data_IF_023986599395
#
_entry.id   IF_023986599395
#
_cell.length_a   1.000
_cell.length_b   1.000
_cell.length_c   1.000
_cell.angle_alpha   90.00
_cell.angle_beta   90.00
_cell.angle_gamma   90.00
#
_symmetry.space_group_name_H-M   'P 1'
#
loop_
_entity.id
_entity.type
_entity.pdbx_description
1 polymer ?
#
# COMPACT_ATOMS: atom_id res chain seq x y z
N UNK A 1 5.78 -15.64 -4.11
CA UNK A 1 4.29 -15.20 -4.69
C UNK A 1 3.79 -15.16 -3.41
N UNK A 2 2.84 -13.80 -3.38
CA UNK A 2 2.45 -12.90 -2.15
C UNK A 2 1.07 -13.64 -1.97
N UNK A 3 0.35 -14.74 -2.86
CA UNK A 3 -0.85 -14.62 -2.18
C UNK A 3 -0.53 -16.44 -2.24
N UNK A 4 0.49 -17.31 -2.53
CA UNK A 4 0.52 -18.45 -2.66
C UNK A 4 0.27 -19.37 -3.87
N UNK A 5 0.39 -20.06 -4.15
CA UNK A 5 -0.05 -21.25 -4.86
C UNK A 5 -1.03 -22.43 -5.01
N UNK A 6 -1.17 -23.13 -6.06
CA UNK A 6 -2.06 -24.45 -5.60
C UNK A 6 -3.39 -24.52 -4.90
N UNK A 7 -3.78 -25.51 -4.42
CA UNK A 7 -4.75 -26.13 -3.36
C UNK A 7 -5.12 -25.45 -2.49
N UNK A 8 -4.23 -24.52 -1.90
CA UNK A 8 -4.08 -23.68 -0.49
C UNK A 8 -3.67 -22.17 -1.00
N UNK A 9 -3.84 -21.54 -2.81
CA UNK A 9 -3.78 -20.36 -2.99
C UNK A 9 -4.96 -19.58 -2.03
N UNK A 10 -4.35 -18.24 -2.05
CA UNK A 10 -5.64 -17.22 -1.12
C UNK A 10 -6.63 -17.29 -1.76
N UNK A 11 -7.78 -17.68 -1.19
CA UNK A 11 -9.07 -17.48 -2.12
C UNK A 11 -9.55 -16.17 -2.57
N UNK A 12 -8.95 -15.31 -2.08
CA UNK A 12 -9.14 -13.59 -2.28
C UNK A 12 -8.67 -13.24 -3.86
N UNK A 13 -8.00 -13.68 -4.20
CA UNK A 13 -6.51 -13.29 -4.84
C UNK A 13 -7.49 -12.56 -6.46
N UNK A 14 -8.25 -12.71 -6.21
CA UNK A 14 -8.57 -12.06 -7.75
C UNK A 14 -9.49 -10.75 -7.19
N UNK A 15 -10.03 -10.79 -6.08
CA UNK A 15 -10.38 -9.27 -5.32
C UNK A 15 -9.96 -8.07 -5.33
N UNK A 16 -8.63 -8.47 -4.45
CA UNK A 16 -7.51 -7.58 -4.09
C UNK A 16 -7.14 -6.98 -5.10
N UNK A 17 -6.67 -7.70 -6.47
CA UNK A 17 -6.36 -7.49 -7.43
C UNK A 17 -7.08 -6.08 -8.39
N UNK A 18 -8.34 -6.11 -8.52
CA UNK A 18 -9.24 -4.97 -8.85
C UNK A 18 -9.50 -3.93 -8.22
N UNK A 19 -9.06 -4.13 -6.97
CA UNK A 19 -9.17 -3.02 -5.48
C UNK A 19 -7.89 -2.28 -5.51
N UNK A 20 -7.02 -2.51 -5.61
CA UNK A 20 -6.03 -2.46 -5.43
C UNK A 20 -5.62 -1.52 -6.82
N UNK A 21 -5.91 -1.74 -8.16
CA UNK A 21 -5.32 -1.45 -8.81
C UNK A 21 -6.46 -0.12 -8.94
N UNK A 22 -7.77 -0.28 -8.64
CA UNK A 22 -8.49 0.83 -8.85
C UNK A 22 -8.25 2.37 -7.98
N UNK A 23 -7.72 1.44 -6.36
CA UNK A 23 -7.84 2.38 -5.22
C UNK A 23 -6.37 3.20 -5.76
N UNK A 24 -5.54 2.34 -5.83
CA UNK A 24 -3.97 3.03 -6.20
C UNK A 24 -4.43 4.44 -7.62
N UNK A 25 -4.99 3.68 -8.61
CA UNK A 25 -5.02 5.17 -9.74
C UNK A 25 -5.74 6.26 -9.17
N UNK A 26 -6.76 6.11 -8.50
CA UNK A 26 -7.58 7.12 -7.91
C UNK A 26 -6.57 8.19 -7.21
N UNK A 27 -5.99 7.25 -5.86
CA UNK A 27 -5.14 8.26 -4.95
C UNK A 27 -4.07 8.72 -5.71
N UNK A 28 -3.27 8.39 -7.25
CA UNK A 28 -2.60 9.04 -7.70
C UNK A 28 -3.09 10.38 -8.89
N UNK A 29 -4.01 9.80 -9.44
CA UNK A 29 -4.96 10.79 -9.86
C UNK A 29 -5.41 12.07 -9.01
N UNK A 30 -6.47 11.97 -8.10
CA UNK A 30 -6.92 12.95 -7.12
C UNK A 30 -5.85 13.47 -6.27
N UNK A 31 -4.66 12.94 -6.24
CA UNK A 31 -3.72 13.59 -4.69
C UNK A 31 -2.17 13.82 -5.34
N UNK A 32 -1.55 15.06 -4.97
CA UNK A 32 0.31 15.11 -4.78
C UNK A 32 0.06 14.51 -3.72
N UNK A 33 1.78 13.50 -3.70
CA UNK A 33 2.20 12.84 -2.67
C UNK A 33 3.64 13.83 -2.14
N UNK A 34 3.66 13.65 -0.94
CA UNK A 34 4.96 14.68 -0.39
C UNK A 34 5.12 13.57 0.23
N UNK A 35 6.88 13.59 0.25
CA UNK A 35 7.63 13.19 1.84
C UNK A 35 7.32 13.92 2.57
N UNK A 36 7.46 13.22 4.10
CA UNK A 36 7.60 14.50 5.50
C UNK A 36 9.08 14.34 5.18
N UNK A 37 9.23 15.86 5.87
CA UNK A 37 10.57 16.25 5.33
C UNK A 37 12.05 15.67 6.33
N UNK A 38 12.55 15.47 5.09
CA UNK A 38 13.64 14.04 6.04
C UNK A 38 13.90 13.25 6.05
N UNK A 39 12.43 12.95 5.91
CA UNK A 39 11.79 10.85 5.47
C UNK A 39 12.29 10.13 4.67
N UNK A 40 13.30 8.89 4.46
CA UNK A 40 13.18 8.20 4.09
C UNK A 40 11.45 7.21 4.81
N UNK A 41 11.69 6.55 3.28
CA UNK A 41 10.61 5.42 3.52
C UNK A 41 10.99 4.47 4.35
N UNK A 42 11.07 3.92 5.63
CA UNK A 42 11.44 2.85 6.24
C UNK A 42 10.35 1.47 5.93
N UNK A 43 11.23 0.60 5.77
CA UNK A 43 10.27 -0.57 5.03
C UNK A 43 10.71 -1.82 6.45
N UNK A 44 10.71 -0.95 7.55
CA UNK A 44 11.71 -2.19 8.54
C UNK A 44 10.22 -2.90 8.83
N UNK A 45 10.55 -3.94 9.33
CA UNK A 45 8.83 -4.89 9.58
C UNK A 45 9.06 -5.38 11.20
N UNK A 46 7.70 -5.76 11.61
CA UNK A 46 7.26 -6.00 13.33
C UNK A 46 6.48 -7.28 12.55
N UNK A 47 6.64 -8.21 13.41
CA UNK A 47 5.53 -9.24 13.53
C UNK A 47 4.86 -9.06 14.68
N UNK A 48 3.49 -9.23 13.96
CA UNK A 48 1.88 -9.15 14.81
C UNK A 48 1.28 -10.69 14.22
N UNK A 49 -0.07 -10.55 14.30
CA UNK A 49 -0.76 -11.54 13.57
C UNK A 49 -0.43 -11.61 11.97
N UNK A 50 0.09 -10.40 11.69
CA UNK A 50 0.34 -10.50 10.43
C UNK A 50 1.50 -9.67 10.51
N UNK A 51 2.98 -9.61 8.98
CA UNK A 51 4.00 -8.67 8.86
C UNK A 51 3.58 -7.16 8.61
N UNK A 52 3.83 -6.55 9.86
CA UNK A 52 3.33 -5.21 9.36
C UNK A 52 4.59 -3.60 9.40
N UNK A 53 4.19 -2.67 9.35
CA UNK A 53 5.64 -1.52 8.80
C UNK A 53 5.72 -1.46 10.82
N UNK A 54 7.15 -1.52 11.25
CA UNK A 54 7.90 -0.76 12.23
C UNK A 54 7.37 0.29 12.84
N UNK A 55 7.65 1.09 11.63
CA UNK A 55 7.42 2.52 11.80
C UNK A 55 6.02 2.72 10.72
N UNK A 56 4.72 3.09 11.16
CA UNK A 56 4.01 3.07 9.89
C UNK A 56 4.63 4.62 8.83
N UNK A 57 4.20 4.10 8.34
CA UNK A 57 4.05 5.45 6.28
C UNK A 57 3.36 6.64 6.65
N UNK A 58 3.55 7.75 6.46
CA UNK A 58 3.68 9.14 6.69
C UNK A 58 3.60 10.14 5.54
N UNK A 59 2.57 10.71 4.74
CA UNK A 59 2.94 11.31 3.88
C UNK A 59 2.31 12.81 4.00
N UNK A 60 2.72 13.38 3.12
CA UNK A 60 1.71 14.66 3.07
C UNK A 60 0.92 15.01 2.02
N UNK A 61 -0.44 14.73 1.86
CA UNK A 61 -1.02 14.78 0.83
C UNK A 61 -2.00 15.57 0.47
N UNK A 62 -2.12 16.09 -0.75
CA UNK A 62 -2.45 17.46 -1.01
C UNK A 62 -3.91 17.28 -2.62
N UNK A 63 -4.67 17.47 -2.52
CA UNK A 63 -5.69 17.82 -3.63
C UNK A 63 -4.91 17.83 -4.54
N UNK A 64 -4.88 17.31 -6.24
CA UNK A 64 -4.93 17.63 -7.26
C UNK A 64 -5.32 18.72 -8.13
N UNK A 65 -4.60 20.38 -7.78
CA UNK A 65 -5.76 20.99 -8.52
C UNK A 65 -5.47 21.19 -9.96
N UNK A 66 -6.32 21.24 -10.82
CA UNK A 66 -6.25 20.96 -12.46
C UNK A 66 -6.10 22.46 -12.90
#
# INVERSE_FOLDING_TARGET
>A
MPFGVGRRICPGLGLPMLHLEYFIANLIWCFEWKAVDGGEVDLSERHEFTVVMKNPLKAHVCPRVR
#
